data_IF_149737507523
#
_entry.id   IF_149737507523
#
_cell.length_a   1.000
_cell.length_b   1.000
_cell.length_c   1.000
_cell.angle_alpha   90.00
_cell.angle_beta   90.00
_cell.angle_gamma   90.00
#
_symmetry.space_group_name_H-M   'P 1'
#
loop_
_entity.id
_entity.type
_entity.pdbx_description
1 polymer ?
#
# COMPACT_ATOMS: atom_id res chain seq x y z
N UNK A 1 37.69 0.56 -0.07
CA UNK A 1 36.23 1.16 -0.58
C UNK A 1 35.51 -0.12 0.46
N UNK A 2 34.58 0.50 1.05
CA UNK A 2 33.65 -0.34 1.77
C UNK A 2 32.38 -0.80 0.77
N UNK A 3 32.94 -1.87 0.48
CA UNK A 3 32.03 -2.88 -0.32
C UNK A 3 30.22 -2.73 -0.41
N UNK A 4 30.23 -2.83 1.29
CA UNK A 4 28.98 -2.77 1.24
C UNK A 4 28.19 -1.71 1.24
N UNK A 5 28.99 -0.49 1.73
CA UNK A 5 28.46 0.79 1.33
C UNK A 5 28.26 0.81 -0.04
N UNK A 6 28.69 0.45 -0.82
CA UNK A 6 29.09 0.94 -2.24
C UNK A 6 27.91 0.22 -2.66
N UNK A 7 27.02 -1.44 -2.49
CA UNK A 7 26.42 -2.27 -2.90
C UNK A 7 25.15 -1.19 -2.42
N UNK A 8 25.14 -0.26 -1.13
CA UNK A 8 23.80 0.43 -1.03
C UNK A 8 23.56 1.38 -2.15
N UNK A 9 25.00 2.18 -2.15
CA UNK A 9 24.80 3.57 -3.02
C UNK A 9 24.50 2.92 -4.24
N UNK A 10 24.95 1.62 -4.66
CA UNK A 10 24.18 0.81 -6.02
C UNK A 10 22.84 0.46 -6.53
N UNK A 11 22.88 0.11 -5.33
CA UNK A 11 20.77 -0.04 -5.21
C UNK A 11 20.17 1.22 -5.52
N UNK A 12 19.98 1.84 -4.42
CA UNK A 12 20.02 3.80 -4.47
C UNK A 12 19.78 4.41 -5.72
N UNK A 13 21.22 3.71 -6.11
CA UNK A 13 21.07 4.73 -8.06
C UNK A 13 20.08 4.41 -8.88
N UNK A 14 19.87 2.99 -8.57
CA UNK A 14 19.25 2.10 -9.55
C UNK A 14 17.54 2.77 -9.52
N UNK A 15 17.54 2.39 -8.16
CA UNK A 15 15.99 2.77 -8.06
C UNK A 15 15.82 4.22 -8.07
N UNK A 16 16.63 5.30 -7.69
CA UNK A 16 16.09 6.92 -8.27
C UNK A 16 16.47 7.04 -8.88
N UNK A 17 17.55 6.38 -10.24
CA UNK A 17 17.60 6.65 -11.85
C UNK A 17 18.51 7.80 -11.97
N UNK A 18 19.19 8.09 -10.85
CA UNK A 18 19.89 10.02 -11.24
C UNK A 18 20.90 9.78 -10.20
N UNK A 19 22.35 10.12 -10.09
CA UNK A 19 23.32 10.12 -9.13
C UNK A 19 22.98 11.56 -8.47
N UNK A 20 22.54 12.25 -8.94
CA UNK A 20 22.52 13.99 -8.12
C UNK A 20 21.35 13.73 -7.35
N UNK A 21 20.31 13.54 -7.45
CA UNK A 21 18.92 13.20 -7.08
C UNK A 21 19.26 11.93 -5.66
N UNK A 22 20.57 10.55 -5.50
CA UNK A 22 20.40 10.08 -5.15
C UNK A 22 21.50 10.55 -4.17
N UNK A 23 22.59 11.92 -4.31
CA UNK A 23 23.19 12.23 -3.38
C UNK A 23 22.35 13.16 -2.34
N UNK A 24 21.44 13.53 -3.15
CA UNK A 24 20.39 14.72 -2.36
C UNK A 24 19.49 13.64 -1.22
N UNK A 25 19.61 12.43 -1.59
CA UNK A 25 18.74 11.92 -0.85
C UNK A 25 19.50 11.25 0.39
N UNK A 26 20.39 10.64 0.05
CA UNK A 26 21.80 10.17 0.99
C UNK A 26 22.38 11.18 1.78
N UNK A 27 21.86 12.84 1.49
CA UNK A 27 23.07 13.59 2.65
C UNK A 27 24.29 13.21 1.97
N UNK A 28 24.47 13.61 0.72
CA UNK A 28 26.24 13.34 0.49
C UNK A 28 26.09 14.18 -1.19
N UNK A 29 27.32 13.93 -1.80
CA UNK A 29 27.64 14.71 -2.75
C UNK A 29 27.72 13.54 -4.43
N UNK A 30 27.54 14.61 -4.95
CA UNK A 30 27.50 13.52 -6.43
C UNK A 30 28.76 12.56 -6.91
N UNK A 31 29.54 13.63 -6.23
CA UNK A 31 31.03 13.37 -6.78
C UNK A 31 31.52 11.80 -5.91
N UNK A 32 30.81 12.07 -4.82
CA UNK A 32 31.05 10.59 -3.76
C UNK A 32 30.64 9.56 -4.21
N UNK A 33 28.80 10.04 -4.82
CA UNK A 33 28.00 8.43 -5.11
C UNK A 33 29.18 8.07 -6.94
N UNK A 34 28.95 9.03 -7.22
CA UNK A 34 30.31 8.66 -8.60
C UNK A 34 31.18 7.61 -8.52
N UNK A 35 32.18 8.10 -7.43
CA UNK A 35 33.41 7.54 -7.09
C UNK A 35 32.95 6.20 -6.14
N UNK A 36 32.11 5.74 -5.54
CA UNK A 36 31.69 4.85 -4.92
C UNK A 36 31.54 3.42 -6.20
N UNK A 37 30.55 3.83 -7.28
CA UNK A 37 29.97 2.99 -8.01
C UNK A 37 30.99 2.85 -9.57
N UNK A 38 32.00 3.99 -9.73
CA UNK A 38 33.41 3.76 -10.48
C UNK A 38 34.02 2.76 -9.16
N UNK A 39 34.54 2.89 -8.43
CA UNK A 39 35.34 1.56 -7.59
C UNK A 39 34.66 0.37 -7.63
N UNK A 40 33.37 0.53 -7.71
CA UNK A 40 32.45 -0.92 -7.67
C UNK A 40 32.81 -1.60 -8.93
N UNK A 41 32.45 -0.64 -9.64
CA UNK A 41 32.71 -1.18 -11.18
C UNK A 41 33.86 -1.35 -11.62
N UNK A 42 35.09 -0.90 -11.15
CA UNK A 42 36.32 -1.34 -11.01
C UNK A 42 37.22 -2.62 -10.08
N UNK A 43 36.41 -2.63 -9.70
CA UNK A 43 36.71 -3.56 -8.17
C UNK A 43 35.82 -5.52 -9.08
N UNK A 44 34.96 -5.03 -10.18
CA UNK A 44 34.06 -6.34 -10.47
C UNK A 44 34.57 -6.45 -11.96
N UNK A 45 35.46 -5.63 -12.26
CA UNK A 45 36.12 -5.74 -13.89
C UNK A 45 35.04 -5.80 -14.91
N UNK A 46 33.90 -4.98 -14.59
CA UNK A 46 32.60 -4.48 -15.50
C UNK A 46 31.87 -3.33 -15.11
N UNK A 47 31.34 -2.92 -16.13
CA UNK A 47 30.20 -1.60 -15.94
C UNK A 47 28.97 -2.23 -15.89
N UNK A 48 28.39 -1.78 -14.38
CA UNK A 48 26.88 -1.93 -13.94
C UNK A 48 25.99 -1.31 -14.58
N UNK A 49 26.23 0.20 -15.08
CA UNK A 49 25.27 1.19 -15.54
C UNK A 49 26.16 1.27 -17.43
N UNK A 50 24.87 1.58 -17.99
CA UNK A 50 25.17 1.95 -19.47
C UNK A 50 24.69 3.97 -18.87
N UNK A 51 26.19 4.64 -19.33
CA UNK A 51 25.97 6.29 -19.54
C UNK A 51 25.39 6.62 -20.83
N UNK A 52 24.78 7.02 -20.94
CA UNK A 52 23.71 7.24 -22.22
C UNK A 52 23.77 9.03 -21.45
N UNK A 53 23.28 10.03 -22.29
CA UNK A 53 23.51 11.23 -22.07
C UNK A 53 22.33 11.71 -21.38
N UNK A 54 21.21 11.06 -21.63
CA UNK A 54 20.00 11.55 -21.59
C UNK A 54 19.44 9.74 -20.41
N UNK A 55 19.46 9.17 -20.20
CA UNK A 55 19.14 8.16 -19.11
C UNK A 55 20.12 7.01 -18.70
N UNK A 56 20.24 7.16 -17.22
CA UNK A 56 21.03 5.69 -16.38
C UNK A 56 20.31 4.38 -16.90
N UNK A 57 20.38 3.19 -17.33
CA UNK A 57 20.04 2.37 -17.34
C UNK A 57 21.25 0.96 -16.80
N UNK A 58 20.66 0.23 -16.49
CA UNK A 58 21.62 -1.20 -15.94
C UNK A 58 21.90 -1.75 -17.42
N UNK A 59 23.22 -2.21 -17.15
CA UNK A 59 23.74 -3.54 -18.20
C UNK A 59 22.97 -4.86 -17.89
N UNK A 60 23.63 -5.67 -18.20
CA UNK A 60 22.99 -7.14 -17.85
C UNK A 60 23.82 -7.65 -16.59
N UNK A 61 24.65 -7.30 -16.72
CA UNK A 61 26.08 -7.24 -15.48
C UNK A 61 25.24 -6.46 -14.84
N UNK A 62 24.94 -5.64 -14.57
CA UNK A 62 24.03 -4.58 -13.40
C UNK A 62 22.88 -5.30 -13.15
N UNK A 63 22.44 -5.70 -14.03
CA UNK A 63 21.48 -6.38 -13.41
C UNK A 63 21.04 -7.21 -12.46
N UNK A 64 22.19 -8.62 -13.12
CA UNK A 64 22.27 -9.45 -12.50
C UNK A 64 23.10 -9.30 -10.88
N UNK A 65 24.17 -8.08 -11.30
CA UNK A 65 24.69 -7.73 -9.62
C UNK A 65 23.34 -7.07 -8.35
N UNK A 66 22.79 -6.51 -9.56
CA UNK A 66 21.56 -5.80 -8.39
C UNK A 66 20.58 -6.98 -7.69
N UNK A 67 20.75 -8.06 -7.97
CA UNK A 67 19.62 -9.13 -7.68
C UNK A 67 20.74 -10.10 -6.36
N UNK A 68 22.15 -10.24 -6.70
CA UNK A 68 22.54 -10.56 -5.92
C UNK A 68 23.12 -9.19 -4.75
N UNK A 69 23.11 -7.86 -4.85
CA UNK A 69 23.53 -7.31 -3.85
C UNK A 69 22.24 -6.86 -3.12
N UNK A 70 21.12 -7.06 -3.74
CA UNK A 70 19.72 -7.06 -2.39
C UNK A 70 20.05 -8.31 -1.83
N UNK A 71 20.31 -9.34 -2.08
CA UNK A 71 20.40 -11.02 -1.20
C UNK A 71 21.26 -10.65 -0.40
N UNK A 72 22.61 -10.14 -0.20
CA UNK A 72 23.52 -9.74 0.55
C UNK A 72 23.03 -8.68 1.61
N UNK A 73 22.54 -7.60 1.48
CA UNK A 73 21.78 -6.52 2.29
C UNK A 73 20.43 -6.96 3.17
N UNK A 74 19.62 -8.26 2.69
CA UNK A 74 18.54 -9.06 3.17
C UNK A 74 19.38 -9.89 4.17
N UNK A 75 20.47 -10.65 3.66
CA UNK A 75 21.02 -11.65 5.07
C UNK A 75 21.80 -10.51 6.04
N UNK A 76 22.56 -9.75 5.55
CA UNK A 76 22.78 -8.44 6.60
C UNK A 76 21.78 -7.64 7.17
N UNK A 77 20.80 -7.76 7.10
CA UNK A 77 19.79 -6.97 7.94
C UNK A 77 18.66 -8.49 8.56
N UNK A 78 19.01 -9.51 8.14
CA UNK A 78 18.53 -10.32 8.79
C UNK A 78 19.76 -10.80 10.25
N UNK A 79 21.11 -10.65 9.77
CA UNK A 79 22.09 -10.65 10.73
C UNK A 79 21.56 -9.57 11.98
N UNK A 80 21.80 -8.57 11.66
CA UNK A 80 21.67 -7.28 12.23
C UNK A 80 20.15 -7.32 13.45
N UNK A 81 18.89 -8.14 12.70
CA UNK A 81 17.60 -8.40 13.24
C UNK A 81 17.56 -9.83 14.55
N UNK A 82 18.80 -10.36 13.96
CA UNK A 82 18.94 -11.39 14.74
C UNK A 82 19.67 -11.12 16.44
N UNK A 83 20.95 -10.25 16.39
CA UNK A 83 21.18 -9.23 17.42
C UNK A 83 20.47 -8.36 17.98
N UNK A 84 19.19 -7.84 17.49
CA UNK A 84 18.51 -6.98 18.07
C UNK A 84 17.43 -7.84 18.59
N UNK A 85 17.34 -9.04 17.92
CA UNK A 85 15.92 -9.99 19.03
C UNK A 85 17.19 -10.64 20.51
N UNK A 86 18.31 -10.83 20.07
CA UNK A 86 18.73 -10.92 21.41
C UNK A 86 18.79 -9.61 22.52
N UNK A 87 18.80 -8.31 21.88
CA UNK A 87 18.97 -7.45 22.84
C UNK A 87 17.09 -7.03 23.19
N UNK A 88 16.47 -7.81 22.18
CA UNK A 88 15.26 -7.23 22.62
C UNK A 88 14.59 -6.19 22.29
N UNK A 89 15.16 -5.18 21.44
CA UNK A 89 14.71 -3.66 20.67
C UNK A 89 14.61 -4.03 18.98
N UNK A 90 13.50 -4.33 18.86
CA UNK A 90 13.47 -4.15 17.39
C UNK A 90 13.83 -2.66 16.38
N UNK A 91 15.18 -2.47 15.55
CA UNK A 91 15.54 -1.05 15.11
C UNK A 91 15.40 -1.23 13.78
N UNK A 92 15.77 -0.20 13.29
CA UNK A 92 16.08 -0.02 11.67
C UNK A 92 14.91 0.66 10.56
N UNK A 93 14.79 0.53 9.58
CA UNK A 93 13.95 1.10 8.12
C UNK A 93 13.13 -0.21 7.95
N UNK A 94 12.06 0.22 7.99
CA UNK A 94 10.75 -0.79 7.85
C UNK A 94 10.05 -0.04 6.70
N UNK A 95 10.00 -0.95 5.55
CA UNK A 95 9.09 -0.29 4.37
C UNK A 95 7.90 -1.07 4.30
N UNK A 96 6.80 -0.15 4.37
CA UNK A 96 5.44 -0.71 3.83
C UNK A 96 5.06 -0.50 3.07
N UNK A 97 4.48 -0.95 1.77
CA UNK A 97 3.35 -0.69 1.06
C UNK A 97 2.04 -0.87 1.64
N UNK A 98 0.69 -0.19 1.50
CA UNK A 98 -0.73 -0.13 1.59
C UNK A 98 -1.06 -0.05 1.08
N UNK A 99 -2.52 -0.27 1.00
CA UNK A 99 -3.41 -0.07 -0.15
C UNK A 99 -4.18 1.50 -0.04
N UNK A 100 -4.64 2.24 -0.79
CA UNK A 100 -4.98 3.66 -0.65
C UNK A 100 -6.30 3.77 0.38
N UNK A 101 -6.92 3.01 0.77
CA UNK A 101 -7.89 2.43 1.76
C UNK A 101 -8.02 2.55 3.07
N UNK A 102 -6.12 1.95 3.56
CA UNK A 102 -5.81 2.37 5.13
C UNK A 102 -5.05 3.91 4.25
N UNK A 103 -4.86 4.42 3.78
CA UNK A 103 -4.32 5.98 3.87
C UNK A 103 -5.14 7.16 4.42
N UNK A 104 -5.51 6.74 5.64
CA UNK A 104 -6.80 7.78 6.59
C UNK A 104 -6.00 7.89 7.50
N UNK A 105 -6.51 8.74 8.38
CA UNK A 105 -6.22 9.36 9.90
C UNK A 105 -5.87 8.25 11.08
N UNK A 106 -7.10 7.01 10.65
CA UNK A 106 -6.80 6.02 11.61
C UNK A 106 -5.16 5.07 11.75
N UNK A 107 -4.36 4.95 10.12
CA UNK A 107 -3.57 4.35 10.11
C UNK A 107 -2.74 5.43 10.39
N UNK A 108 -2.35 6.82 9.97
CA UNK A 108 -1.74 7.64 10.44
C UNK A 108 -1.19 7.68 12.27
N UNK A 109 -2.44 7.42 12.85
CA UNK A 109 -2.61 7.19 14.24
C UNK A 109 -1.57 6.19 14.51
N UNK A 110 -1.62 4.71 14.51
CA UNK A 110 -1.85 3.69 14.39
C UNK A 110 0.22 3.54 13.94
N UNK A 111 0.52 4.21 13.22
CA UNK A 111 2.34 3.87 12.49
C UNK A 111 2.37 5.29 13.72
N UNK A 112 1.70 6.44 14.76
CA UNK A 112 2.32 7.04 15.63
C UNK A 112 2.62 6.26 16.78
N UNK A 113 1.47 5.33 17.23
CA UNK A 113 1.69 4.57 18.72
C UNK A 113 2.66 3.58 18.14
N UNK A 114 3.02 2.64 16.96
CA UNK A 114 3.91 2.26 16.77
C UNK A 114 5.14 2.66 16.99
N UNK A 115 5.31 3.83 16.21
CA UNK A 115 6.87 4.30 16.17
C UNK A 115 7.09 5.04 18.05
N UNK A 116 6.03 5.17 18.50
CA UNK A 116 6.05 5.51 20.19
C UNK A 116 6.56 4.61 20.71
N UNK A 117 6.04 2.96 20.32
CA UNK A 117 6.57 2.00 20.88
C UNK A 117 7.92 1.33 20.74
N UNK A 118 8.35 1.80 19.80
CA UNK A 118 9.59 1.36 18.68
C UNK A 118 10.49 2.28 18.28
N UNK A 119 10.78 3.41 19.06
CA UNK A 119 11.75 4.68 18.96
C UNK A 119 12.49 4.50 17.68
N UNK A 120 13.29 3.28 17.70
CA UNK A 120 14.68 2.99 16.75
C UNK A 120 13.99 2.25 15.33
N UNK A 121 12.77 2.14 15.43
CA UNK A 121 12.09 2.12 14.25
C UNK A 121 12.26 3.24 12.87
N UNK A 122 12.49 3.10 11.65
CA UNK A 122 12.04 4.27 10.67
C UNK A 122 11.35 3.65 9.84
N UNK A 123 10.23 4.30 9.96
CA UNK A 123 9.00 3.46 8.37
C UNK A 123 8.90 4.29 7.41
N UNK A 124 9.32 3.62 6.17
CA UNK A 124 9.29 3.78 4.63
C UNK A 124 7.60 3.56 4.30
N UNK A 125 6.75 4.28 4.28
CA UNK A 125 5.07 4.00 3.75
C UNK A 125 5.15 4.20 2.38
N UNK A 126 4.39 3.39 1.46
CA UNK A 126 4.23 3.81 0.26
C UNK A 126 2.63 3.77 0.37
N UNK A 127 1.47 4.42 -0.09
CA UNK A 127 0.29 4.27 0.05
C UNK A 127 -0.02 3.95 -1.82
N UNK A 128 -0.46 2.86 -1.89
CA UNK A 128 -1.06 2.75 -3.39
C UNK A 128 -1.65 1.23 -3.50
N UNK A 129 -2.47 1.06 -4.73
CA UNK A 129 -3.16 0.34 -4.82
C UNK A 129 -2.73 -0.40 -6.05
N UNK A 130 -1.59 -0.22 -6.53
CA UNK A 130 -0.93 -0.95 -7.86
C UNK A 130 -0.15 -2.35 -7.24
N UNK A 131 -0.59 -3.49 -7.73
CA UNK A 131 0.58 -4.92 -7.33
C UNK A 131 1.94 -4.16 -7.61
N UNK A 132 2.71 -4.09 -6.45
CA UNK A 132 3.96 -3.91 -5.89
C UNK A 132 4.92 -5.59 -5.62
N UNK A 133 5.85 -5.68 -6.36
CA UNK A 133 6.84 -6.67 -6.28
C UNK A 133 7.84 -6.76 -4.85
N UNK A 134 7.21 -7.29 -4.02
CA UNK A 134 7.75 -7.32 -2.78
C UNK A 134 9.66 -7.11 -2.91
N UNK A 135 10.12 -7.82 -4.01
CA UNK A 135 11.40 -8.73 -3.48
C UNK A 135 12.40 -7.76 -4.55
N UNK A 136 11.60 -7.47 -5.78
CA UNK A 136 12.06 -6.32 -6.67
C UNK A 136 11.87 -5.30 -6.12
N UNK A 137 11.14 -4.60 -5.67
CA UNK A 137 11.05 -3.00 -5.01
C UNK A 137 11.43 -3.28 -3.56
N UNK A 138 11.96 -4.00 -2.67
CA UNK A 138 12.47 -3.93 -1.60
C UNK A 138 11.78 -3.75 -0.53
N UNK A 139 10.19 -4.64 -0.48
CA UNK A 139 9.48 -4.19 0.72
C UNK A 139 10.02 -5.12 1.52
N UNK A 140 9.46 -4.85 2.88
CA UNK A 140 9.69 -6.02 3.94
C UNK A 140 8.18 -6.43 4.20
N UNK A 141 6.97 -5.61 3.93
CA UNK A 141 5.37 -6.12 4.26
C UNK A 141 4.64 -5.23 3.15
N UNK A 142 3.77 -6.05 2.25
CA UNK A 142 2.91 -5.30 1.92
C UNK A 142 1.61 -5.67 2.30
N UNK A 143 0.82 -4.54 2.68
CA UNK A 143 -0.70 -5.14 2.87
C UNK A 143 -1.86 -4.61 2.11
N UNK A 144 -2.68 -5.68 1.67
CA UNK A 144 -3.42 -5.45 0.46
C UNK A 144 -4.82 -5.86 0.81
N UNK A 145 -5.42 -5.11 -0.39
CA UNK A 145 -6.84 -4.91 -0.53
C UNK A 145 -7.78 -5.55 -1.39
N UNK A 146 -7.81 -6.72 -1.51
CA UNK A 146 -8.06 -8.34 -2.23
C UNK A 146 -8.27 -9.16 -1.94
N UNK A 147 -9.03 -9.81 -2.55
CA UNK A 147 -9.47 -11.81 -2.46
C UNK A 147 -8.67 -12.47 -3.14
N UNK A 148 -8.03 -11.83 -4.43
CA UNK A 148 -6.97 -12.64 -5.04
C UNK A 148 -5.74 -12.47 -4.90
N UNK A 149 -4.83 -13.59 -4.82
CA UNK A 149 -3.81 -13.51 -4.94
C UNK A 149 -2.89 -14.15 -5.59
N UNK A 150 -2.16 -13.97 -6.63
CA UNK A 150 -1.16 -15.10 -7.23
C UNK A 150 -0.13 -15.94 -6.50
N UNK A 151 -0.74 -17.24 -6.93
CA UNK A 151 0.87 -18.50 -6.45
C UNK A 151 2.10 -17.59 -5.98
N UNK A 152 2.31 -17.93 -5.05
CA UNK A 152 3.72 -17.26 -4.95
C UNK A 152 4.56 -17.63 -3.88
N UNK A 153 5.67 -17.17 -3.60
CA UNK A 153 6.61 -18.28 -2.37
C UNK A 153 6.67 -17.27 -1.44
N UNK A 154 5.48 -16.35 -1.29
CA UNK A 154 5.13 -14.80 -0.30
C UNK A 154 4.12 -15.99 0.84
N UNK A 155 4.33 -15.49 1.91
CA UNK A 155 3.65 -15.67 3.25
C UNK A 155 2.36 -14.73 2.93
N UNK A 156 0.92 -15.64 2.91
CA UNK A 156 -0.17 -14.39 3.35
C UNK A 156 -0.70 -14.83 4.53
N UNK A 157 -1.30 -13.43 4.79
CA UNK A 157 -1.80 -13.49 6.38
C UNK A 157 -3.04 -12.25 6.15
N UNK A 158 -4.48 -13.66 6.56
CA UNK A 158 -5.71 -12.66 6.52
C UNK A 158 -5.36 -11.52 7.71
N UNK A 159 -6.03 -10.68 7.50
CA UNK A 159 -6.34 -9.87 8.61
C UNK A 159 -7.45 -9.03 9.66
N UNK A 160 -8.42 -9.23 8.31
CA UNK A 160 -9.82 -9.17 8.13
C UNK A 160 -10.43 -8.25 7.27
N UNK A 161 -11.73 -8.19 7.49
CA UNK A 161 -12.67 -7.83 6.78
C UNK A 161 -13.04 -5.99 6.44
N UNK A 162 -13.08 -5.49 5.46
CA UNK A 162 -13.99 -3.81 5.85
C UNK A 162 -15.43 -4.07 4.71
N UNK A 163 -16.89 -3.71 5.27
CA UNK A 163 -17.70 -3.34 4.64
C UNK A 163 -17.18 -2.19 3.90
N UNK A 164 -18.24 -2.60 2.37
CA UNK A 164 -18.25 -1.72 1.25
C UNK A 164 -19.96 -1.52 1.38
N UNK A 165 -20.18 -0.29 1.78
CA UNK A 165 -21.38 0.30 1.24
C UNK A 165 -21.74 1.63 0.36
N UNK A 166 -22.97 1.24 -0.16
CA UNK A 166 -22.58 2.49 -1.76
C UNK A 166 -23.71 3.46 -1.19
N UNK A 167 -23.21 4.33 -1.08
CA UNK A 167 -23.26 5.92 -0.37
C UNK A 167 -23.53 6.78 -1.76
N UNK A 168 -23.95 7.80 -0.89
CA UNK A 168 -24.40 9.69 -1.31
C UNK A 168 -24.99 10.34 -0.39
N UNK A 169 -24.27 11.71 -1.18
CA UNK A 169 -24.69 12.78 -0.45
C UNK A 169 -26.35 13.13 0.25
N UNK A 170 -26.51 13.26 0.91
CA UNK A 170 -28.21 13.78 1.23
C UNK A 170 -28.66 14.97 0.04
N UNK A 171 -27.52 16.06 -0.18
CA UNK A 171 -27.85 17.41 -0.94
C UNK A 171 -28.03 16.62 -2.69
N UNK A 172 -27.26 15.44 -2.43
CA UNK A 172 -27.54 15.00 -4.08
C UNK A 172 -28.83 14.32 -4.07
N UNK A 173 -29.35 13.77 -3.05
CA UNK A 173 -30.52 12.85 -3.09
C UNK A 173 -32.03 13.69 -2.92
N UNK A 174 -31.74 14.68 -2.72
CA UNK A 174 -32.80 15.81 -2.70
C UNK A 174 -33.05 16.53 -4.11
N UNK A 175 -31.48 16.45 -4.88
CA UNK A 175 -32.27 16.79 -6.37
C UNK A 175 -32.17 15.75 -7.03
N UNK A 176 -31.89 14.65 -6.98
CA UNK A 176 -32.10 13.13 -8.01
C UNK A 176 -32.58 11.93 -7.46
N UNK A 177 -33.50 12.24 -6.21
CA UNK A 177 -34.22 11.52 -5.77
C UNK A 177 -33.78 10.30 -4.98
N UNK A 178 -34.02 9.69 -4.06
CA UNK A 178 -34.09 8.07 -3.37
C UNK A 178 -34.17 6.97 -4.26
N UNK A 179 -33.20 6.03 -4.18
CA UNK A 179 -33.29 5.04 -5.16
C UNK A 179 -34.13 3.82 -4.15
N UNK A 180 -35.09 3.64 -5.01
CA UNK A 180 -36.37 2.29 -3.85
C UNK A 180 -35.51 1.01 -4.43
N UNK A 181 -35.49 0.28 -5.19
CA UNK A 181 -35.00 -0.73 -5.70
C UNK A 181 -33.54 -0.78 -6.73
N UNK A 182 -32.17 -1.24 -6.76
CA UNK A 182 -31.70 -2.17 -7.40
C UNK A 182 -31.54 -1.02 -8.92
N UNK A 183 -32.57 -1.04 -9.40
CA UNK A 183 -32.66 -0.82 -11.24
C UNK A 183 -32.81 0.86 -11.35
N UNK A 184 -33.00 1.47 -10.34
CA UNK A 184 -32.99 3.30 -10.13
C UNK A 184 -31.83 3.47 -9.78
N UNK A 185 -31.02 2.18 -9.49
CA UNK A 185 -29.26 3.03 -9.50
C UNK A 185 -28.49 3.12 -11.03
N UNK A 186 -29.22 2.53 -11.83
CA UNK A 186 -28.69 2.79 -12.97
C UNK A 186 -28.83 4.34 -13.84
N UNK A 187 -30.12 5.02 -13.10
CA UNK A 187 -29.88 6.96 -13.40
C UNK A 187 -28.50 7.37 -12.58
N UNK A 188 -28.31 6.97 -11.44
CA UNK A 188 -27.34 7.63 -10.80
C UNK A 188 -25.76 7.35 -10.81
N UNK A 189 -25.15 8.25 -11.43
CA UNK A 189 -24.01 8.00 -11.75
C UNK A 189 -22.96 7.92 -10.70
N UNK A 190 -22.10 7.12 -11.37
CA UNK A 190 -20.93 6.14 -10.62
C UNK A 190 -19.46 7.01 -10.17
N UNK A 191 -19.11 7.31 -9.04
CA UNK A 191 -17.84 7.53 -8.86
C UNK A 191 -16.82 6.43 -8.22
N UNK A 192 -16.52 5.92 -9.34
CA UNK A 192 -15.71 4.75 -8.85
C UNK A 192 -14.50 4.82 -8.84
N UNK A 193 -13.31 3.65 -7.95
CA UNK A 193 -12.28 3.67 -7.81
C UNK A 193 -11.73 2.75 -8.83
N UNK A 194 -10.31 2.85 -9.22
CA UNK A 194 -9.76 3.03 -11.00
C UNK A 194 -9.77 1.82 -11.04
N UNK A 195 -9.27 0.76 -9.92
CA UNK A 195 -9.65 -0.84 -10.21
C UNK A 195 -10.49 -1.57 -9.38
N UNK A 196 -11.87 -0.99 -9.67
CA UNK A 196 -12.92 -1.71 -9.01
C UNK A 196 -13.47 -2.49 -10.05
N UNK A 197 -12.74 -2.51 -11.22
CA UNK A 197 -13.23 -3.22 -12.57
C UNK A 197 -14.20 -3.20 -13.33
N UNK A 198 -15.31 -3.71 -13.22
CA UNK A 198 -17.07 -3.89 -13.73
C UNK A 198 -17.01 -2.40 -13.40
N UNK A 199 -18.65 -1.74 -14.48
CA UNK A 199 -19.64 -0.83 -13.95
C UNK A 199 -20.78 -1.77 -13.85
N UNK A 200 -20.74 -3.09 -13.76
CA UNK A 200 -21.79 -3.44 -13.61
C UNK A 200 -21.78 -4.72 -12.21
N UNK A 201 -22.91 -4.17 -10.99
CA UNK A 201 -22.37 -5.00 -9.82
C UNK A 201 -23.61 -5.48 -9.97
N UNK A 202 -23.35 -6.79 -9.04
CA UNK A 202 -24.95 -7.84 -9.03
C UNK A 202 -25.26 -7.20 -7.57
N UNK A 203 -26.29 -7.46 -7.18
CA UNK A 203 -27.03 -6.88 -6.02
C UNK A 203 -27.59 -8.32 -5.76
N UNK A 204 -27.66 -9.11 -4.47
CA UNK A 204 -28.69 -9.91 -4.42
C UNK A 204 -30.01 -9.37 -3.48
N UNK A 205 -31.29 -9.98 -3.65
CA UNK A 205 -32.10 -9.53 -3.17
C UNK A 205 -33.19 -10.56 -3.24
N UNK A 206 -33.81 -11.22 -1.84
CA UNK A 206 -34.90 -12.13 -1.65
C UNK A 206 -34.02 -13.42 -2.52
N UNK A 207 -32.95 -14.01 -2.25
CA UNK A 207 -32.62 -15.00 -3.01
C UNK A 207 -32.25 -15.06 -4.73
N UNK A 208 -32.49 -13.50 -5.28
CA UNK A 208 -32.28 -13.44 -6.22
C UNK A 208 -30.94 -12.53 -6.79
N UNK A 209 -30.16 -12.56 -7.58
CA UNK A 209 -29.13 -11.71 -8.33
C UNK A 209 -29.94 -10.53 -9.38
N UNK A 210 -29.82 -9.56 -8.78
CA UNK A 210 -29.82 -8.32 -10.01
C UNK A 210 -28.50 -7.83 -10.37
N UNK A 211 -28.42 -7.49 -11.60
CA UNK A 211 -27.26 -6.95 -11.98
C UNK A 211 -27.55 -5.84 -12.72
N UNK A 212 -26.96 -4.19 -12.14
CA UNK A 212 -27.32 -3.02 -12.57
C UNK A 212 -25.77 -2.15 -13.00
N UNK A 213 -26.23 -1.81 -13.96
CA UNK A 213 -25.15 -1.57 -15.23
C UNK A 213 -24.74 0.24 -14.49
N UNK A 214 -23.87 0.66 -13.87
CA UNK A 214 -23.99 2.34 -13.51
C UNK A 214 -23.03 2.72 -14.94
N UNK A 215 -23.52 4.17 -15.46
CA UNK A 215 -23.04 5.53 -15.81
C UNK A 215 -21.77 5.94 -14.96
N UNK A 216 -20.18 5.59 -15.44
CA UNK A 216 -19.49 6.06 -14.34
C UNK A 216 -18.95 7.57 -15.05
N UNK A 217 -19.23 8.36 -14.18
CA UNK A 217 -18.78 9.87 -13.90
C UNK A 217 -17.29 10.16 -14.05
N UNK A 218 -16.59 9.54 -12.98
CA UNK A 218 -15.68 9.55 -12.33
C UNK A 218 -14.60 8.23 -12.59
N UNK A 219 -13.09 8.77 -12.31
CA UNK A 219 -12.41 7.19 -11.75
C UNK A 219 -11.45 7.72 -11.24
N UNK A 220 -10.71 7.35 -10.40
CA UNK A 220 -9.54 7.83 -9.21
C UNK A 220 -8.89 6.46 -8.37
N UNK A 221 -8.08 6.61 -8.52
CA UNK A 221 -6.94 5.87 -7.62
C UNK A 221 -6.72 5.99 -6.47
N UNK A 222 -7.92 6.92 -5.43
CA UNK A 222 -7.74 6.75 -4.20
C UNK A 222 -9.17 7.10 -3.30
N UNK A 223 -9.22 6.00 -2.45
CA UNK A 223 -10.92 5.82 -1.99
C UNK A 223 -11.51 6.93 -1.51
N UNK A 224 -10.82 7.42 -0.40
CA UNK A 224 -10.63 9.17 0.10
C UNK A 224 -11.03 10.38 -1.13
N UNK A 225 -10.69 10.16 -1.99
CA UNK A 225 -11.20 11.04 -3.01
C UNK A 225 -12.29 10.65 -4.01
N UNK A 226 -12.76 9.43 -3.75
CA UNK A 226 -14.07 8.80 -4.28
C UNK A 226 -15.10 9.26 -3.33
N UNK A 227 -14.94 8.96 -1.67
CA UNK A 227 -15.55 9.89 -0.45
C UNK A 227 -15.96 10.85 -1.22
N UNK A 228 -14.85 11.35 -1.28
CA UNK A 228 -14.86 13.43 -0.87
C UNK A 228 -16.01 13.46 -1.95
N UNK A 229 -15.95 13.14 -3.57
CA UNK A 229 -16.72 13.45 -4.68
C UNK A 229 -18.24 13.02 -4.27
N UNK A 230 -18.56 12.01 -3.71
CA UNK A 230 -19.42 11.57 -3.29
C UNK A 230 -20.41 12.74 -2.08
N UNK A 231 -19.55 12.97 -1.12
CA UNK A 231 -20.06 14.36 0.08
C UNK A 231 -20.03 15.80 -0.70
N UNK A 232 -19.53 15.90 -1.81
CA UNK A 232 -19.67 17.10 -2.53
C UNK A 232 -20.89 16.74 -3.44
N UNK A 233 -21.58 15.41 -3.67
CA UNK A 233 -22.82 15.36 -4.77
C UNK A 233 -22.80 15.41 -5.93
N UNK A 234 -21.50 14.83 -6.43
CA UNK A 234 -21.01 14.41 -7.61
C UNK A 234 -21.70 12.79 -8.53
N UNK A 235 -22.37 12.63 -7.25
CA UNK A 235 -22.87 10.93 -7.40
C UNK A 235 -22.68 10.24 -6.54
N UNK A 236 -22.78 8.93 -6.96
CA UNK A 236 -23.24 7.33 -5.89
C UNK A 236 -21.62 7.26 -5.83
N UNK A 237 -21.08 6.33 -4.94
CA UNK A 237 -20.31 5.25 -4.36
C UNK A 237 -20.25 4.61 -3.70
N UNK A 238 -18.97 3.11 -4.11
CA UNK A 238 -19.43 2.20 -2.86
C UNK A 238 -17.97 2.60 -2.21
N UNK A 239 -18.15 3.08 -0.85
CA UNK A 239 -17.34 3.36 0.29
C UNK A 239 -17.21 2.32 1.61
N UNK A 240 -15.73 2.05 1.46
CA UNK A 240 -15.62 1.11 2.68
C UNK A 240 -15.70 1.68 4.01
N UNK A 241 -16.25 1.48 4.85
CA UNK A 241 -16.74 1.96 6.27
C UNK A 241 -16.22 0.84 7.06
N UNK A 242 -15.97 1.42 8.05
CA UNK A 242 -14.79 0.88 9.23
C UNK A 242 -15.73 1.77 11.19
N UNK A 243 -15.93 0.72 11.56
CA UNK A 243 -16.28 0.88 12.31
C UNK A 243 -16.55 2.39 13.31
N UNK A 244 -16.07 2.33 14.78
CA UNK A 244 -16.08 3.73 15.76
C UNK A 244 -15.41 4.70 14.95
N UNK A 245 -14.30 4.22 14.39
CA UNK A 245 -13.44 5.87 13.94
C UNK A 245 -14.62 6.43 13.04
N UNK A 246 -15.33 5.92 11.98
CA UNK A 246 -16.34 6.50 10.89
C UNK A 246 -17.20 7.08 11.64
N UNK A 247 -17.63 6.54 13.15
CA UNK A 247 -18.55 7.18 13.91
C UNK A 247 -18.46 8.35 14.15
N UNK A 248 -17.32 9.14 14.45
CA UNK A 248 -16.61 10.21 14.39
C UNK A 248 -16.37 11.21 13.67
N UNK A 249 -16.54 10.53 12.38
CA UNK A 249 -16.17 10.95 10.83
C UNK A 249 -18.00 11.31 10.17
N UNK A 250 -19.08 10.04 10.74
CA UNK A 250 -20.20 10.05 10.07
C UNK A 250 -21.18 11.20 11.12
N UNK A 251 -20.91 11.10 12.08
CA UNK A 251 -21.56 12.41 13.11
C UNK A 251 -21.73 13.95 12.07
N UNK A 252 -19.98 14.12 11.25
CA UNK A 252 -20.57 15.63 10.64
C UNK A 252 -20.60 14.86 9.07
N UNK A 253 -20.39 13.44 8.42
CA UNK A 253 -20.96 13.17 7.03
C UNK A 253 -22.49 13.68 6.48
N UNK A 254 -22.54 14.41 5.65
CA UNK A 254 -23.51 14.44 4.76
C UNK A 254 -24.10 12.48 4.01
N UNK A 255 -23.36 11.80 4.22
CA UNK A 255 -23.30 10.43 3.41
C UNK A 255 -24.79 9.42 4.36
N UNK A 256 -25.91 9.06 3.42
CA UNK A 256 -26.39 8.06 3.14
C UNK A 256 -26.09 6.97 2.83
N UNK A 257 -26.43 5.47 3.58
CA UNK A 257 -26.03 4.53 2.81
C UNK A 257 -27.68 4.04 2.26
N UNK A 258 -27.27 3.63 0.35
CA UNK A 258 -28.31 3.11 -0.13
C UNK A 258 -28.51 2.06 -0.36
N UNK A 259 -29.66 1.65 -0.16
CA UNK A 259 -30.55 0.20 -0.39
C UNK A 259 -29.99 -0.39 0.75
N UNK A 260 -29.54 -0.46 1.85
CA UNK A 260 -28.80 -0.85 3.10
C UNK A 260 -29.20 -2.43 3.05
N UNK A 261 -30.05 -2.96 2.71
CA UNK A 261 -30.89 -4.55 2.79
C UNK A 261 -29.90 -5.04 1.65
N UNK A 262 -29.05 -4.17 0.51
CA UNK A 262 -28.39 -5.03 -0.77
C UNK A 262 -27.20 -4.69 -0.61
N UNK A 263 -26.48 -5.37 0.38
CA UNK A 263 -25.00 -5.74 1.03
C UNK A 263 -24.38 -5.95 -0.51
N UNK A 264 -23.17 -4.66 -0.74
CA UNK A 264 -21.97 -5.81 -1.81
C UNK A 264 -20.92 -5.63 -0.72
N UNK A 265 -20.62 -7.50 -0.82
CA UNK A 265 -19.15 -7.92 -0.58
C UNK A 265 -18.34 -7.03 0.45
N UNK A 266 -16.88 -7.38 1.01
CA UNK A 266 -16.07 -7.12 2.03
C UNK A 266 -14.80 -7.13 1.19
N UNK A 267 -13.94 -6.17 1.19
CA UNK A 267 -12.67 -5.53 0.64
C UNK A 267 -11.74 -6.66 2.16
N UNK A 268 -11.19 -7.29 1.58
CA UNK A 268 -10.48 -8.58 1.99
C UNK A 268 -9.05 -7.97 2.70
N UNK A 269 -8.90 -7.75 3.77
CA UNK A 269 -7.49 -6.99 4.19
C UNK A 269 -6.32 -7.88 4.33
N UNK A 270 -5.46 -8.17 3.77
CA UNK A 270 -3.89 -9.28 3.92
C UNK A 270 -2.84 -8.50 3.96
N UNK A 271 -2.09 -9.10 5.06
CA UNK A 271 -0.52 -8.94 4.69
C UNK A 271 0.31 -9.97 4.22
N UNK A 272 0.81 -9.71 3.00
CA UNK A 272 1.93 -10.24 2.75
C UNK A 272 3.21 -10.26 2.65
N UNK A 273 4.40 -11.15 3.18
CA UNK A 273 5.68 -10.74 3.49
C UNK A 273 6.42 -12.30 3.03
N UNK A 274 7.84 -12.01 2.45
CA UNK A 274 8.72 -13.01 2.21
C UNK A 274 8.74 -13.98 3.50
N UNK A 275 8.55 -15.29 2.81
CA UNK A 275 8.74 -16.42 3.59
C UNK A 275 10.34 -16.34 3.83
N UNK A 276 10.93 -16.28 4.97
CA UNK A 276 12.30 -16.29 5.67
C UNK A 276 12.43 -17.24 5.83
N UNK A 277 13.59 -17.82 6.49
CA UNK A 277 14.34 -18.71 7.45
C UNK A 277 14.12 -17.59 8.88
N UNK A 278 14.44 -16.32 8.71
CA UNK A 278 14.49 -15.52 9.78
C UNK A 278 13.83 -14.13 9.66
N UNK A 279 12.47 -13.82 9.87
CA UNK A 279 11.84 -12.72 9.42
C UNK A 279 12.28 -11.84 11.00
N UNK A 280 12.64 -10.19 10.29
CA UNK A 280 13.31 -9.57 11.12
C UNK A 280 11.95 -9.32 12.16
N UNK A 281 12.78 -9.09 13.49
CA UNK A 281 11.80 -8.77 14.67
C UNK A 281 11.09 -7.48 14.67
N UNK A 282 11.54 -6.43 13.76
CA UNK A 282 10.88 -5.19 13.60
C UNK A 282 9.54 -5.47 12.60
N UNK A 283 9.26 -6.42 11.48
CA UNK A 283 8.51 -6.90 10.63
C UNK A 283 7.69 -7.87 11.29
N UNK A 284 7.98 -8.52 12.56
CA UNK A 284 7.04 -9.37 13.54
C UNK A 284 6.35 -8.17 13.99
N UNK A 285 7.20 -7.69 15.13
CA UNK A 285 6.44 -6.25 15.73
C UNK A 285 5.55 -5.68 15.29
N UNK A 286 5.67 -5.39 13.59
CA UNK A 286 4.60 -4.39 13.10
C UNK A 286 3.43 -5.33 12.85
N UNK A 287 3.63 -6.58 12.15
CA UNK A 287 2.53 -7.49 11.81
C UNK A 287 1.50 -7.47 13.44
N UNK A 288 2.37 -7.50 14.20
CA UNK A 288 1.38 -8.22 15.21
C UNK A 288 0.51 -6.92 15.99
N UNK A 289 1.47 -5.75 15.95
CA UNK A 289 0.81 -4.02 16.18
C UNK A 289 -0.39 -3.82 15.08
N UNK A 290 -0.08 -4.35 14.04
CA UNK A 290 -1.24 -3.57 12.92
C UNK A 290 -2.48 -4.83 13.40
N UNK A 291 -2.44 -5.96 13.48
CA UNK A 291 -3.14 -7.18 13.92
C UNK A 291 -4.27 -6.40 15.06
N UNK A 292 -3.79 -6.25 15.76
CA UNK A 292 -4.00 -5.91 17.16
C UNK A 292 -5.15 -4.74 16.86
N UNK A 293 -4.21 -3.53 16.10
CA UNK A 293 -4.96 -1.94 15.73
C UNK A 293 -5.78 -2.64 14.92
N UNK A 294 -5.90 -3.77 13.97
CA UNK A 294 -7.06 -3.90 12.19
C UNK A 294 -8.07 -4.45 13.77
N UNK A 295 -7.90 -5.46 14.37
CA UNK A 295 -9.13 -6.02 15.20
C UNK A 295 -10.03 -4.65 15.79
N UNK A 296 -9.08 -4.19 16.69
CA UNK A 296 -10.24 -2.89 17.46
C UNK A 296 -10.65 -1.90 16.40
N UNK A 297 -10.19 -1.63 15.36
CA UNK A 297 -10.44 -1.04 13.81
C UNK A 297 -11.57 -1.33 13.75
N UNK A 298 -11.66 -2.45 13.35
CA UNK A 298 -13.14 -3.38 12.66
C UNK A 298 -14.28 -3.93 13.43
N UNK A 299 -13.45 -3.92 14.76
CA UNK A 299 -14.14 -4.77 16.03
C UNK A 299 -14.93 -4.05 16.66
N UNK A 300 -15.50 -2.95 16.51
CA UNK A 300 -16.30 -2.30 17.02
C UNK A 300 -17.61 -2.03 16.56
N UNK A 301 -18.19 -2.99 15.87
CA UNK A 301 -18.99 -3.12 14.91
C UNK A 301 -20.20 -3.65 16.35
#
# INVERSE_FOLDING_TARGET
MDTLNAMRIFIRVTEVGNFSKTADEMSTSPSYISKQIAGLEKSLGTRLFQRTTRVLTLTEAGKSYLHHCQKIMEQLSAAESEMSELLGSPSGLLRVSMPSVLGNRASAMMCSAFLRRYPEIELDILVEDRFVDLIEEGFDICIRASADFPDSTLIYKHIGDLNIHLMASTGYLERHGHPEVASDLAEHPLISHRYAGSSTFDFEIGGKTESVKFERKVRVNSTAFVRHLVEQGEGVGFIPVSGQLDESVNLQSNLVTLLPDYQKGKITISMVYPERTYTPLKVHKFINFFEEWFQEYIGSW
#
